data_IF_430864251928
#
_entry.id   IF_430864251928
#
_cell.length_a   1.000
_cell.length_b   1.000
_cell.length_c   1.000
_cell.angle_alpha   90.00
_cell.angle_beta   90.00
_cell.angle_gamma   90.00
#
_symmetry.space_group_name_H-M   'P 1'
#
loop_
_entity.id
_entity.type
_entity.pdbx_description
1 polymer ?
#
# COMPACT_ATOMS: atom_id res chain seq x y z
N UNK A 1 -12.19 14.58 -1.53
CA UNK A 1 -11.52 14.15 -0.51
C UNK A 1 -11.30 12.72 -0.81
N UNK A 2 -9.86 12.16 -1.24
CA UNK A 2 -9.70 10.80 -1.67
C UNK A 2 -9.59 10.06 -0.99
N UNK A 3 -9.30 9.20 -1.20
CA UNK A 3 -9.89 7.82 0.03
C UNK A 3 -9.11 6.69 -0.35
N UNK A 4 -8.84 5.64 -0.04
CA UNK A 4 -7.94 4.45 -0.01
C UNK A 4 -8.58 3.44 -1.27
N UNK A 5 -8.80 3.12 -2.33
CA UNK A 5 -9.53 2.82 -2.61
C UNK A 5 -10.00 0.79 -2.55
N UNK A 6 -8.98 0.14 -1.54
CA UNK A 6 -9.00 -1.06 -0.97
C UNK A 6 -9.76 -1.21 0.71
N UNK A 7 -9.57 -0.12 1.44
CA UNK A 7 -9.85 -0.06 2.71
C UNK A 7 -10.85 1.24 2.76
N UNK A 8 -11.29 1.74 1.90
CA UNK A 8 -11.60 3.15 2.23
C UNK A 8 -11.65 4.12 3.38
N UNK A 9 -10.34 4.23 3.57
CA UNK A 9 -9.65 5.09 4.88
C UNK A 9 -9.56 6.46 4.01
N UNK A 10 -10.07 7.36 4.82
CA UNK A 10 -9.51 8.95 4.05
C UNK A 10 -8.35 9.00 4.05
N UNK A 11 -7.76 10.31 3.27
CA UNK A 11 -6.45 10.74 2.85
C UNK A 11 -5.47 11.37 4.42
N UNK A 12 -6.15 11.90 4.97
CA UNK A 12 -6.22 12.63 5.90
C UNK A 12 -5.66 11.66 7.34
N UNK A 13 -5.87 10.28 6.97
CA UNK A 13 -5.33 9.88 8.44
C UNK A 13 -3.78 9.27 8.14
N UNK A 14 -3.25 9.58 6.68
CA UNK A 14 -1.90 8.38 6.28
C UNK A 14 -0.86 9.62 7.04
N UNK A 15 0.62 9.24 7.31
CA UNK A 15 1.65 9.68 7.93
C UNK A 15 1.62 10.51 6.62
N UNK A 16 2.24 11.87 6.54
CA UNK A 16 2.82 13.10 5.39
C UNK A 16 4.58 12.18 5.54
N UNK A 17 4.96 11.77 6.56
CA UNK A 17 6.17 11.62 6.32
C UNK A 17 6.44 9.60 6.23
N UNK A 18 5.46 9.22 6.18
CA UNK A 18 5.56 7.88 5.45
C UNK A 18 6.05 8.21 4.00
N UNK A 19 7.10 6.83 3.56
CA UNK A 19 7.60 6.76 2.43
C UNK A 19 6.76 6.15 1.27
N UNK A 20 5.27 5.82 1.82
CA UNK A 20 4.56 5.19 0.77
C UNK A 20 3.45 6.05 0.64
N UNK A 21 3.54 7.39 1.22
CA UNK A 21 2.57 8.47 1.19
C UNK A 21 2.82 9.07 -0.52
N UNK A 22 1.72 8.88 -0.94
CA UNK A 22 1.58 9.95 -2.18
C UNK A 22 0.56 10.59 -2.05
N UNK A 23 0.23 12.25 -1.84
CA UNK A 23 -0.40 13.11 -1.81
C UNK A 23 -1.61 12.51 -3.24
N UNK A 24 -2.43 12.23 -3.59
CA UNK A 24 -4.12 12.29 -4.26
C UNK A 24 -3.49 10.97 -4.47
N UNK A 25 -3.15 9.45 -4.30
CA UNK A 25 -2.68 8.33 -4.52
C UNK A 25 -4.06 7.02 -4.40
N UNK A 26 -4.31 6.68 -4.90
CA UNK A 26 -5.55 5.93 -5.10
C UNK A 26 -5.35 4.76 -4.36
N UNK A 27 -4.00 4.24 -3.39
CA UNK A 27 -3.93 3.84 -2.35
C UNK A 27 -3.35 4.06 -1.55
N UNK A 28 -3.69 3.62 0.05
CA UNK A 28 -3.20 3.95 1.11
C UNK A 28 -1.76 3.08 1.28
N UNK A 29 -0.58 4.00 2.32
CA UNK A 29 0.61 3.30 2.41
C UNK A 29 0.71 2.59 3.42
N UNK A 30 -0.46 1.82 3.71
CA UNK A 30 -0.66 -0.04 4.45
C UNK A 30 -1.62 -0.73 3.40
N UNK A 31 -2.02 -0.35 2.60
CA UNK A 31 -2.62 -1.42 1.07
C UNK A 31 -1.19 -1.02 0.44
N UNK A 32 -0.44 -0.22 0.15
CA UNK A 32 0.70 -0.19 -1.05
C UNK A 32 1.55 -1.63 -0.19
N UNK A 33 1.90 -1.62 1.51
CA UNK A 33 2.94 -2.45 1.77
C UNK A 33 2.14 -3.86 1.19
N UNK A 34 0.78 -4.05 1.67
CA UNK A 34 0.39 -5.27 1.84
C UNK A 34 0.63 -6.03 0.01
N UNK A 35 0.08 -5.37 -0.67
CA UNK A 35 0.34 -5.84 -1.90
C UNK A 35 2.00 -5.98 -2.29
N UNK A 36 2.88 -5.15 -1.82
CA UNK A 36 4.46 -5.13 -1.83
C UNK A 36 4.99 -6.44 -1.26
N UNK A 37 4.26 -6.87 0.21
CA UNK A 37 4.53 -7.93 0.67
C UNK A 37 4.12 -9.15 0.30
N UNK A 38 2.84 -9.27 -0.43
CA UNK A 38 1.81 -10.36 -1.30
C UNK A 38 3.21 -10.85 -2.54
N UNK A 39 3.37 -9.63 -3.25
CA UNK A 39 4.54 -9.19 -4.10
C UNK A 39 5.83 -10.40 -3.68
N UNK A 40 6.43 -10.18 -2.74
CA UNK A 40 7.53 -10.31 -2.46
C UNK A 40 7.23 -11.58 -2.24
N UNK A 41 6.23 -11.88 -1.43
CA UNK A 41 5.98 -13.37 -0.85
C UNK A 41 5.95 -14.75 -2.54
N UNK A 42 5.11 -13.61 -3.37
CA UNK A 42 4.75 -14.73 -4.76
C UNK A 42 6.22 -14.79 -4.87
N UNK A 43 6.91 -14.02 -5.12
CA UNK A 43 8.50 -13.50 -5.52
C UNK A 43 9.36 -15.26 -5.08
N UNK A 44 9.39 -14.87 -3.84
CA UNK A 44 10.27 -15.82 -2.82
C UNK A 44 9.59 -17.17 -2.76
N UNK A 45 8.33 -17.69 -3.34
CA UNK A 45 7.63 -18.96 -3.80
C UNK A 45 7.96 -19.14 -4.89
N UNK A 46 8.03 -18.73 -5.64
CA UNK A 46 8.65 -18.76 -7.04
C UNK A 46 10.17 -18.82 -7.10
N UNK A 47 11.10 -18.71 -6.41
CA UNK A 47 12.38 -19.07 -6.08
C UNK A 47 12.50 -20.26 -5.53
N UNK A 48 11.79 -20.75 -5.14
CA UNK A 48 12.14 -21.88 -3.91
C UNK A 48 11.10 -23.14 -4.70
N UNK A 49 10.59 -22.85 -5.74
CA UNK A 49 9.63 -24.05 -6.46
C UNK A 49 10.69 -24.77 -7.68
#
# INVERSE_FOLDING_TARGET
>A
MNRCVTCDLPEDRWPAFDPLFICGAAMCPDCSRHDLNEEANRNHAEVNA
#
